data_IF_156898247475
#
_entry.id   IF_156898247475
#
_cell.length_a   1.000
_cell.length_b   1.000
_cell.length_c   1.000
_cell.angle_alpha   90.00
_cell.angle_beta   90.00
_cell.angle_gamma   90.00
#
_symmetry.space_group_name_H-M   'P 1'
#
loop_
_entity.id
_entity.type
_entity.pdbx_description
1 polymer ?
#
# COMPACT_ATOMS: atom_id res chain seq x y z
N UNK A 1 -5.25 -5.79 1.27
CA UNK A 1 -4.25 -6.63 1.98
C UNK A 1 -2.90 -6.16 1.73
N UNK A 2 -2.07 -5.66 2.35
CA UNK A 2 -0.64 -4.80 1.69
C UNK A 2 0.29 -5.80 2.51
N UNK A 3 1.59 -5.94 2.01
CA UNK A 3 2.92 -6.30 2.48
C UNK A 3 3.61 -5.38 3.40
N UNK A 4 3.52 -3.90 3.32
CA UNK A 4 3.84 -3.08 4.62
C UNK A 4 3.14 -3.80 5.35
N UNK A 5 1.59 -3.66 5.63
CA UNK A 5 0.99 -4.34 6.61
C UNK A 5 1.32 -5.41 7.77
N UNK A 6 1.98 -6.49 6.24
CA UNK A 6 2.29 -7.98 7.01
C UNK A 6 3.53 -7.53 7.83
N UNK A 7 4.39 -6.86 6.74
CA UNK A 7 5.80 -6.05 7.55
C UNK A 7 5.95 -5.91 8.58
N UNK A 8 5.16 -4.25 8.74
CA UNK A 8 4.59 -3.98 10.14
C UNK A 8 4.51 -4.87 11.63
N UNK A 9 3.24 -5.86 11.29
CA UNK A 9 3.55 -6.80 12.19
C UNK A 9 4.42 -7.60 12.03
N UNK A 10 5.08 -8.51 11.41
CA UNK A 10 6.16 -8.86 11.76
C UNK A 10 7.09 -8.51 12.32
N UNK A 11 7.58 -7.02 11.74
CA UNK A 11 8.47 -6.68 12.50
C UNK A 11 7.97 -6.00 14.10
N UNK A 12 6.84 -6.01 14.89
CA UNK A 12 6.51 -5.59 15.88
C UNK A 12 6.61 -6.67 16.92
N UNK A 13 6.87 -7.94 16.41
CA UNK A 13 7.23 -9.50 17.05
C UNK A 13 8.25 -9.58 17.40
N UNK A 14 9.36 -9.03 17.04
CA UNK A 14 10.97 -8.85 16.84
C UNK A 14 11.30 -8.52 18.70
N UNK A 15 11.91 -10.04 18.80
CA UNK A 15 12.53 -10.03 20.76
C UNK A 15 11.32 -10.94 21.17
N UNK A 16 10.16 -11.07 20.47
CA UNK A 16 9.40 -12.64 21.44
C UNK A 16 9.96 -13.62 21.50
N UNK A 17 10.27 -14.24 22.86
CA UNK A 17 10.78 -15.28 23.46
C UNK A 17 9.66 -16.42 23.41
N UNK A 18 10.12 -17.80 23.60
CA UNK A 18 9.54 -18.98 24.27
C UNK A 18 10.03 -19.00 25.30
N UNK A 19 9.10 -19.58 25.99
CA UNK A 19 8.94 -19.73 27.42
C UNK A 19 8.52 -20.93 27.94
N UNK A 20 8.38 -22.31 28.33
CA UNK A 20 9.79 -22.73 28.40
C UNK A 20 9.98 -23.74 26.27
N UNK A 21 10.50 -24.90 26.29
CA UNK A 21 10.78 -24.81 24.86
C UNK A 21 9.67 -24.80 23.92
N UNK A 22 9.26 -24.39 22.42
CA UNK A 22 8.24 -24.22 21.95
C UNK A 22 7.09 -23.25 22.53
N UNK A 23 7.18 -23.28 23.96
CA UNK A 23 5.86 -22.50 23.67
C UNK A 23 6.10 -21.45 24.00
N UNK A 24 5.27 -20.66 22.95
CA UNK A 24 4.97 -19.32 22.43
C UNK A 24 3.78 -18.92 22.10
N UNK A 25 2.80 -17.47 22.18
CA UNK A 25 1.76 -16.90 21.71
C UNK A 25 1.33 -17.41 20.93
N UNK A 26 2.55 -17.77 19.81
CA UNK A 26 1.89 -17.86 18.27
C UNK A 26 1.77 -19.11 18.09
N UNK A 27 1.98 -20.35 19.12
CA UNK A 27 1.91 -22.10 19.27
C UNK A 27 0.51 -21.47 19.83
N UNK A 28 0.29 -21.16 21.29
CA UNK A 28 -0.79 -21.34 21.78
C UNK A 28 -2.47 -21.00 20.47
N UNK A 29 -2.07 -19.80 19.98
CA UNK A 29 -2.85 -19.42 19.31
C UNK A 29 -2.83 -20.43 18.05
N UNK A 30 -2.47 -20.73 17.63
CA UNK A 30 -2.12 -21.99 16.42
C UNK A 30 -3.05 -23.33 16.56
N UNK A 31 -3.05 -23.89 17.94
CA UNK A 31 -2.91 -25.21 18.21
C UNK A 31 -4.61 -24.51 19.44
N UNK A 32 -4.78 -23.60 19.79
CA UNK A 32 -6.05 -23.50 20.88
C UNK A 32 -6.01 -23.96 21.74
N UNK A 33 -4.58 -23.76 22.46
CA UNK A 33 -4.60 -24.47 23.87
C UNK A 33 -2.72 -24.18 24.19
N UNK A 34 -2.23 -24.10 25.35
CA UNK A 34 -1.15 -24.39 25.52
C UNK A 34 -0.26 -25.57 25.28
N UNK A 35 0.87 -25.50 24.23
CA UNK A 35 1.36 -26.73 24.01
C UNK A 35 3.15 -26.42 24.30
N UNK A 36 3.87 -27.08 24.25
CA UNK A 36 5.14 -26.87 24.84
C UNK A 36 5.96 -28.49 23.97
N UNK A 37 7.50 -28.22 23.90
CA UNK A 37 8.31 -29.39 23.54
C UNK A 37 8.72 -29.38 21.74
N UNK A 38 9.50 -30.43 21.91
CA UNK A 38 10.49 -30.33 20.27
C UNK A 38 8.99 -30.69 19.21
N UNK A 39 8.24 -31.28 19.41
CA UNK A 39 6.89 -31.58 18.68
C UNK A 39 6.12 -30.33 17.94
N UNK A 40 6.57 -29.07 18.49
CA UNK A 40 5.84 -27.99 18.29
C UNK A 40 6.83 -26.77 17.52
N UNK A 41 8.04 -26.88 16.37
CA UNK A 41 8.61 -25.31 16.03
C UNK A 41 7.76 -24.72 15.61
N UNK A 42 7.86 -23.46 15.25
CA UNK A 42 6.90 -22.27 15.38
C UNK A 42 7.50 -21.85 14.52
N UNK A 43 8.18 -21.70 13.40
CA UNK A 43 8.77 -20.69 12.06
C UNK A 43 7.81 -20.66 11.01
N UNK A 44 6.97 -21.72 10.60
CA UNK A 44 5.78 -21.37 10.20
C UNK A 44 4.60 -20.75 10.26
N UNK A 45 4.50 -21.33 11.85
CA UNK A 45 3.69 -21.04 13.11
C UNK A 45 3.48 -19.22 13.05
N UNK A 46 4.79 -18.56 13.32
CA UNK A 46 4.91 -17.45 13.38
C UNK A 46 4.45 -16.64 11.54
N UNK A 47 4.54 -17.16 10.92
CA UNK A 47 4.49 -16.42 9.61
C UNK A 47 2.78 -16.78 9.74
N UNK A 48 2.00 -17.42 9.62
CA UNK A 48 0.99 -17.81 9.93
C UNK A 48 -0.02 -16.88 10.43
N UNK A 49 0.56 -16.74 11.86
CA UNK A 49 -0.18 -15.99 12.78
C UNK A 49 0.38 -14.52 12.06
N UNK A 50 1.31 -14.00 11.93
CA UNK A 50 0.95 -12.41 10.85
C UNK A 50 0.29 -12.37 9.78
N UNK A 51 -0.14 -13.51 9.20
CA UNK A 51 -0.86 -13.39 8.27
C UNK A 51 -2.29 -13.13 8.72
N UNK A 52 -2.21 -13.44 9.72
CA UNK A 52 -3.69 -13.72 9.84
C UNK A 52 -4.04 -12.06 10.66
N UNK A 53 -2.98 -11.78 11.41
CA UNK A 53 -3.50 -10.57 11.50
C UNK A 53 -3.78 -9.42 10.59
N UNK A 54 -3.29 -9.85 9.76
CA UNK A 54 -4.07 -8.68 8.11
C UNK A 54 -5.07 -9.47 7.44
N UNK A 55 -5.32 -10.26 7.79
CA UNK A 55 -6.39 -10.86 7.29
C UNK A 55 -6.03 -11.59 5.98
N UNK A 56 -4.98 -12.41 5.93
CA UNK A 56 -4.49 -13.22 4.67
C UNK A 56 -3.98 -13.89 4.68
N UNK A 57 -4.39 -14.84 6.17
CA UNK A 57 -4.23 -16.36 6.38
C UNK A 57 -5.56 -17.28 5.69
N UNK A 58 -5.15 -17.95 5.20
CA UNK A 58 -6.32 -19.00 3.85
C UNK A 58 -6.53 -18.65 2.72
N UNK A 59 -6.03 -16.86 2.86
CA UNK A 59 -5.97 -16.33 1.44
C UNK A 59 -4.84 -16.42 0.31
N UNK A 60 -4.41 -15.85 1.14
CA UNK A 60 -2.82 -15.34 0.14
C UNK A 60 -1.51 -16.48 0.87
N UNK A 61 -1.81 -17.14 2.15
CA UNK A 61 -0.54 -17.68 2.63
C UNK A 61 -1.90 -19.10 3.56
N UNK A 62 -1.23 -19.96 2.90
CA UNK A 62 -1.64 -20.97 3.78
C UNK A 62 -1.79 -21.44 5.14
N UNK A 63 -2.89 -21.57 6.08
CA UNK A 63 -2.37 -22.46 7.43
C UNK A 63 -2.45 -23.86 7.31
N UNK A 64 -0.74 -23.81 8.01
CA UNK A 64 -0.24 -25.11 8.21
C UNK A 64 1.08 -24.85 9.32
N UNK A 65 1.70 -25.64 10.06
CA UNK A 65 2.97 -26.17 10.60
C UNK A 65 4.02 -26.38 10.02
N UNK A 66 3.78 -26.65 8.89
CA UNK A 66 5.40 -27.48 8.31
C UNK A 66 5.75 -26.63 6.78
N UNK A 67 6.61 -26.74 7.14
CA UNK A 67 7.39 -25.53 6.11
C UNK A 67 7.75 -26.31 4.53
N UNK A 68 7.68 -27.25 4.38
CA UNK A 68 7.57 -28.49 3.36
C UNK A 68 6.07 -28.27 2.84
N UNK A 69 4.93 -28.33 3.44
CA UNK A 69 3.48 -28.44 3.34
C UNK A 69 3.34 -26.59 2.41
N UNK A 70 3.69 -25.87 3.07
CA UNK A 70 3.70 -23.76 2.67
C UNK A 70 4.48 -24.06 1.36
N UNK A 71 5.26 -24.65 1.61
CA UNK A 71 6.56 -24.65 0.09
C UNK A 71 5.52 -25.48 -1.01
N UNK A 72 4.88 -26.34 -0.72
CA UNK A 72 4.67 -27.31 -1.85
C UNK A 72 3.55 -26.00 -2.03
N UNK A 73 2.39 -26.00 -1.41
CA UNK A 73 1.27 -25.11 -1.42
C UNK A 73 1.96 -23.68 -2.39
N UNK A 74 2.88 -22.66 -2.23
CA UNK A 74 2.93 -21.48 -2.89
C UNK A 74 3.67 -21.92 -4.40
N UNK A 75 4.60 -22.90 -4.85
CA UNK A 75 4.63 -23.93 -5.48
C UNK A 75 3.30 -24.27 -6.76
N UNK A 76 2.69 -24.35 -5.99
CA UNK A 76 1.36 -25.30 -7.13
C UNK A 76 0.44 -24.04 -6.62
N UNK A 77 0.06 -23.01 -6.04
CA UNK A 77 -0.87 -22.22 -6.40
C UNK A 77 -0.68 -20.52 -6.60
N UNK A 78 0.61 -20.72 -6.54
CA UNK A 78 1.01 -19.46 -6.84
C UNK A 78 2.30 -19.15 -7.92
N UNK A 79 4.00 -19.23 -7.01
CA UNK A 79 4.86 -19.06 -7.36
C UNK A 79 5.99 -19.54 -6.89
N UNK A 80 6.89 -20.10 -7.47
CA UNK A 80 8.39 -19.73 -6.50
C UNK A 80 9.68 -18.88 -7.45
N UNK A 81 10.49 -18.27 -6.74
CA UNK A 81 10.62 -17.39 -7.15
C UNK A 81 12.44 -17.45 -6.78
N UNK A 82 13.28 -17.08 -7.26
CA UNK A 82 14.60 -16.67 -6.88
C UNK A 82 15.21 -15.33 -7.17
N UNK A 83 14.06 -14.44 -6.67
CA UNK A 83 14.19 -13.23 -6.88
C UNK A 83 12.87 -12.12 -5.93
N UNK A 84 12.85 -12.08 -4.61
CA UNK A 84 12.02 -12.22 -3.78
C UNK A 84 11.74 -10.37 -4.00
N UNK A 85 10.68 -10.40 -3.74
CA UNK A 85 10.31 -9.19 -3.10
C UNK A 85 9.92 -8.50 -1.00
N UNK A 86 9.72 -7.87 -0.84
CA UNK A 86 9.46 -7.55 0.65
C UNK A 86 7.79 -8.41 0.86
N UNK A 87 7.67 -8.70 1.39
CA UNK A 87 6.14 -9.37 1.85
C UNK A 87 6.11 -10.93 1.37
N UNK A 88 6.81 -11.59 0.52
CA UNK A 88 7.62 -12.83 0.27
C UNK A 88 8.00 -13.70 1.29
N UNK A 89 7.75 -14.88 1.18
CA UNK A 89 8.09 -15.97 2.22
C UNK A 89 9.20 -16.70 1.86
N UNK A 90 10.47 -16.81 2.60
CA UNK A 90 11.33 -17.63 2.24
C UNK A 90 11.02 -19.21 2.85
N UNK A 91 12.18 -19.93 2.18
CA UNK A 91 12.75 -21.26 2.62
C UNK A 91 13.86 -21.77 2.49
N UNK A 92 14.36 -22.53 3.37
CA UNK A 92 15.75 -23.16 3.58
C UNK A 92 15.56 -24.21 3.04
N UNK A 93 16.29 -25.08 2.62
CA UNK A 93 16.27 -26.59 2.09
C UNK A 93 16.05 -27.49 3.38
N UNK A 94 15.53 -28.29 3.18
CA UNK A 94 15.34 -29.34 4.52
C UNK A 94 16.77 -30.93 3.89
N UNK A 95 17.02 -31.73 4.81
CA UNK A 95 17.93 -32.82 4.49
C UNK A 95 17.34 -34.04 4.12
N UNK A 96 15.96 -34.14 4.45
CA UNK A 96 14.64 -35.09 4.69
C UNK A 96 13.51 -34.95 3.76
N UNK A 97 13.06 -33.49 3.93
CA UNK A 97 12.38 -33.03 3.54
C UNK A 97 12.41 -31.21 2.67
N UNK A 98 11.47 -31.46 1.44
CA UNK A 98 12.09 -30.49 0.87
C UNK A 98 12.34 -28.74 1.44
N UNK A 99 11.36 -28.87 2.88
CA UNK A 99 11.73 -27.03 3.61
C UNK A 99 11.79 -27.55 4.76
N UNK A 100 13.07 -26.93 5.16
CA UNK A 100 13.01 -26.97 6.96
C UNK A 100 12.86 -26.20 8.02
N UNK A 101 13.02 -25.15 7.44
CA UNK A 101 12.58 -23.15 7.83
C UNK A 101 11.65 -22.45 6.67
N UNK A 102 11.15 -21.56 7.41
CA UNK A 102 10.22 -20.77 6.61
C UNK A 102 10.49 -19.39 7.47
N UNK A 103 10.73 -18.41 6.83
CA UNK A 103 11.20 -16.93 6.98
C UNK A 103 9.95 -15.84 6.14
N UNK A 104 10.13 -14.43 6.49
CA UNK A 104 9.66 -13.72 6.63
C UNK A 104 10.72 -12.74 5.64
N UNK A 105 10.59 -12.45 3.93
CA UNK A 105 11.24 -11.71 3.49
C UNK A 105 11.15 -9.87 3.69
N UNK A 106 11.48 -9.31 4.49
CA UNK A 106 11.51 -7.88 5.19
C UNK A 106 12.14 -6.68 4.39
N UNK A 107 13.36 -7.20 4.01
CA UNK A 107 13.66 -6.15 2.43
C UNK A 107 14.63 -6.87 1.55
N UNK A 108 14.80 -6.23 0.28
CA UNK A 108 15.84 -6.89 -0.63
C UNK A 108 16.32 -5.58 -0.63
N UNK A 109 17.56 -5.63 -0.89
CA UNK A 109 18.96 -4.17 -1.29
C UNK A 109 19.73 -5.47 -2.04
N UNK A 110 19.67 -5.51 -3.75
CA UNK A 110 20.59 -5.79 -4.30
C UNK A 110 20.64 -7.85 -4.05
N UNK A 111 22.08 -8.08 -3.97
CA UNK A 111 22.11 -9.81 -3.89
C UNK A 111 22.06 -10.22 -2.29
N UNK A 112 21.56 -8.87 -1.40
CA UNK A 112 21.11 -8.93 0.33
C UNK A 112 19.58 -8.86 0.51
N UNK A 113 19.25 -10.01 1.78
CA UNK A 113 18.06 -9.52 1.61
C UNK A 113 17.79 -9.92 3.76
N UNK A 114 17.36 -8.68 3.83
CA UNK A 114 16.88 -8.79 5.44
C UNK A 114 15.38 -9.48 5.75
N UNK A 115 15.35 -10.55 6.63
CA UNK A 115 14.44 -11.53 6.78
C UNK A 115 14.04 -11.08 8.13
N UNK A 116 12.74 -11.49 8.67
CA UNK A 116 12.16 -11.67 10.14
C UNK A 116 11.92 -13.16 10.29
N UNK A 117 12.58 -13.52 11.38
CA UNK A 117 12.13 -15.63 11.49
C UNK A 117 11.70 -15.45 12.93
N UNK A 118 10.60 -16.12 12.85
CA UNK A 118 10.47 -16.93 14.38
C UNK A 118 11.09 -18.45 14.42
N UNK A 119 11.67 -18.78 16.08
CA UNK A 119 12.22 -20.15 15.86
C UNK A 119 13.58 -20.19 16.08
N UNK A 120 14.49 -18.79 15.78
CA UNK A 120 15.72 -18.87 15.40
C UNK A 120 16.39 -18.56 16.65
N UNK A 121 17.15 -19.36 17.84
CA UNK A 121 17.19 -19.06 18.54
C UNK A 121 16.32 -19.16 20.36
N UNK A 122 15.25 -19.70 19.58
CA UNK A 122 14.25 -19.31 20.59
C UNK A 122 13.56 -18.34 21.14
N UNK A 123 13.67 -17.54 19.47
CA UNK A 123 12.85 -15.92 19.53
C UNK A 123 13.14 -15.61 17.77
N UNK A 124 12.24 -14.91 18.11
CA UNK A 124 11.96 -13.56 16.72
C UNK A 124 13.35 -12.74 16.67
N UNK A 125 13.38 -13.10 15.59
CA UNK A 125 14.85 -12.10 15.24
C UNK A 125 14.68 -11.34 13.74
N UNK A 126 15.50 -10.60 13.49
CA UNK A 126 15.82 -10.10 11.85
C UNK A 126 17.37 -11.09 11.43
N UNK A 127 17.22 -11.57 10.66
CA UNK A 127 18.93 -11.79 9.81
C UNK A 127 19.54 -11.22 8.59
N UNK A 128 20.34 -11.34 8.20
CA UNK A 128 20.91 -11.14 6.64
C UNK A 128 21.19 -12.19 6.08
N UNK A 129 20.82 -12.26 4.64
CA UNK A 129 21.02 -14.01 4.11
C UNK A 129 21.86 -13.12 2.42
N UNK A 130 22.38 -13.67 2.04
CA UNK A 130 22.95 -13.54 0.88
C UNK A 130 21.57 -14.32 -0.20
N UNK A 131 20.86 -13.73 -1.94
CA UNK A 131 20.17 -14.39 -2.63
C UNK A 131 20.94 -15.52 -3.24
N UNK A 132 22.33 -15.54 -3.63
CA UNK A 132 23.08 -16.86 -3.85
C UNK A 132 23.71 -17.93 -2.58
N UNK A 133 22.69 -18.10 -1.34
CA UNK A 133 23.21 -18.76 -0.55
C UNK A 133 22.32 -20.02 -0.71
N UNK A 134 23.21 -21.30 -1.11
CA UNK A 134 23.14 -22.48 -1.68
C UNK A 134 21.76 -22.93 -0.76
N UNK A 135 21.93 -22.70 0.64
CA UNK A 135 20.77 -23.29 1.61
C UNK A 135 19.06 -22.40 1.13
N UNK A 136 19.20 -21.25 0.45
CA UNK A 136 18.38 -21.01 0.07
C UNK A 136 17.13 -22.19 -0.55
N UNK A 137 16.40 -22.55 -0.45
CA UNK A 137 15.37 -23.36 -1.63
C UNK A 137 14.21 -22.24 -2.65
N UNK A 138 14.11 -21.39 -2.28
CA UNK A 138 13.37 -20.42 -2.62
C UNK A 138 12.04 -19.44 -2.04
N UNK A 139 11.52 -18.47 -2.82
CA UNK A 139 10.75 -17.24 -1.95
C UNK A 139 9.28 -18.04 -3.18
N UNK A 140 8.60 -17.75 -2.00
CA UNK A 140 7.10 -18.28 -2.15
C UNK A 140 6.52 -16.89 -2.46
N UNK A 141 6.02 -16.40 -3.75
CA UNK A 141 5.83 -15.19 -4.19
C UNK A 141 3.83 -14.86 -3.45
N UNK A 142 4.33 -14.30 -2.82
CA UNK A 142 2.58 -13.46 -2.05
C UNK A 142 2.06 -12.37 -2.74
N UNK A 143 0.57 -12.81 -3.53
CA UNK A 143 0.14 -12.02 -4.11
C UNK A 143 -0.56 -10.53 -3.49
N UNK A 144 -0.07 -9.53 -2.64
CA UNK A 144 -0.73 -8.83 -2.29
C UNK A 144 -1.00 -7.70 -3.12
N UNK A 145 -2.14 -7.20 -2.51
CA UNK A 145 -2.85 -6.00 -2.96
C UNK A 145 -2.10 -4.51 -1.94
N UNK A 146 -0.72 -4.60 -2.95
CA UNK A 146 -0.18 -3.23 -2.45
C UNK A 146 -0.64 -1.68 -3.73
N UNK A 147 -1.56 -2.13 -3.98
CA UNK A 147 -2.36 -1.16 -4.77
C UNK A 147 -2.50 0.06 -3.66
N UNK A 148 -2.36 1.57 -4.24
CA UNK A 148 -2.42 2.94 -3.80
C UNK A 148 -3.44 3.50 -3.93
N UNK A 149 -4.37 3.82 -2.90
CA UNK A 149 -5.21 4.88 -3.62
C UNK A 149 -5.09 6.14 -3.78
N UNK A 150 -5.53 6.44 -4.87
CA UNK A 150 -5.05 7.61 -6.03
C UNK A 150 -6.67 8.34 -5.90
N UNK A 151 -6.55 9.63 -6.20
CA UNK A 151 -8.12 10.27 -6.43
C UNK A 151 -7.46 11.37 -8.34
N UNK A 152 -8.49 11.44 -8.94
CA UNK A 152 -8.15 12.27 -10.63
C UNK A 152 -8.10 13.81 -9.67
N UNK A 153 -7.41 14.66 -10.14
CA UNK A 153 -7.10 15.61 -9.79
C UNK A 153 -6.30 16.75 -10.82
N UNK A 154 -6.01 17.88 -11.00
CA UNK A 154 -5.31 18.30 -11.82
C UNK A 154 -6.54 18.52 -13.12
N UNK A 155 -7.12 18.08 -13.61
CA UNK A 155 -7.43 17.83 -14.58
C UNK A 155 -8.42 19.03 -15.36
N UNK A 156 -8.86 18.67 -16.61
CA UNK A 156 -9.81 19.78 -17.02
C UNK A 156 -11.04 19.27 -16.99
N UNK A 157 -11.92 19.88 -17.64
CA UNK A 157 -13.47 19.52 -17.73
C UNK A 157 -13.59 18.15 -18.07
N UNK A 158 -12.42 17.49 -19.16
CA UNK A 158 -12.70 16.28 -19.92
C UNK A 158 -12.73 15.30 -18.96
N UNK A 159 -11.90 15.64 -18.07
CA UNK A 159 -10.76 14.35 -17.22
C UNK A 159 -9.94 13.61 -18.01
N UNK A 160 -9.26 12.40 -17.33
CA UNK A 160 -8.04 12.16 -17.35
C UNK A 160 -7.92 10.95 -18.28
N UNK A 161 -7.42 10.82 -19.28
CA UNK A 161 -7.28 10.26 -20.14
C UNK A 161 -6.86 8.31 -19.43
N UNK A 162 -7.75 6.96 -19.76
CA UNK A 162 -6.97 6.17 -19.68
C UNK A 162 -6.01 5.76 -20.57
N UNK A 163 -5.20 5.31 -20.75
CA UNK A 163 -3.83 4.46 -21.87
C UNK A 163 -3.73 3.65 -21.89
N UNK A 164 -2.98 3.07 -23.02
CA UNK A 164 -2.66 1.78 -22.89
C UNK A 164 -1.06 1.90 -22.49
N UNK A 165 -0.27 1.22 -22.02
CA UNK A 165 1.13 1.08 -21.62
C UNK A 165 1.76 0.79 -22.69
N UNK A 166 1.57 -0.16 -24.22
CA UNK A 166 2.58 -0.38 -25.44
C UNK A 166 2.55 0.22 -26.46
N UNK A 167 1.61 1.48 -26.09
CA UNK A 167 1.22 2.28 -27.82
C UNK A 167 1.47 3.77 -26.78
N UNK A 168 1.00 4.04 -25.56
CA UNK A 168 0.63 5.30 -24.90
C UNK A 168 -0.58 6.24 -25.41
N UNK A 169 -1.56 5.53 -26.75
CA UNK A 169 -2.94 5.68 -26.71
C UNK A 169 -3.86 5.43 -26.42
N UNK A 170 -4.89 6.75 -26.06
CA UNK A 170 -5.93 6.79 -25.40
C UNK A 170 -6.65 5.31 -25.33
N UNK A 171 -7.71 4.79 -24.58
CA UNK A 171 -8.19 4.06 -24.48
C UNK A 171 -9.30 3.78 -24.69
N UNK A 172 -10.02 4.91 -24.77
CA UNK A 172 -11.18 5.93 -25.12
C UNK A 172 -12.08 5.95 -23.46
N UNK A 173 -11.53 5.48 -22.56
CA UNK A 173 -11.87 5.59 -20.96
C UNK A 173 -11.28 6.81 -21.01
N UNK A 174 -12.69 7.99 -19.87
CA UNK A 174 -12.14 9.16 -18.95
C UNK A 174 -12.24 8.90 -18.23
N UNK A 175 -11.42 9.28 -16.74
CA UNK A 175 -12.18 9.42 -15.63
C UNK A 175 -11.76 10.92 -14.99
N UNK A 176 -13.21 11.07 -14.74
CA UNK A 176 -13.52 12.13 -13.82
C UNK A 176 -12.91 13.02 -13.28
N UNK A 177 -12.75 14.22 -12.93
CA UNK A 177 -12.24 14.53 -11.49
C UNK A 177 -12.54 14.04 -10.57
N UNK A 178 -12.21 13.70 -9.33
CA UNK A 178 -12.33 13.17 -7.75
C UNK A 178 -12.35 11.37 -8.07
N UNK A 179 -12.55 11.23 -9.59
CA UNK A 179 -12.22 9.62 -9.31
C UNK A 179 -11.72 8.80 -8.81
N UNK A 180 -12.09 8.39 -7.56
CA UNK A 180 -10.89 7.02 -7.08
C UNK A 180 -10.38 5.94 -7.87
N UNK A 181 -8.81 5.55 -7.84
CA UNK A 181 -8.44 5.04 -8.81
C UNK A 181 -7.46 4.12 -7.72
N UNK A 182 -7.27 2.76 -8.15
CA UNK A 182 -6.04 2.04 -7.75
C UNK A 182 -5.22 1.82 -8.75
N UNK A 183 -4.09 2.43 -8.07
CA UNK A 183 -2.38 2.10 -8.77
C UNK A 183 -2.15 1.36 -7.76
N UNK A 184 -1.45 0.83 -9.10
CA UNK A 184 -0.99 -0.96 -9.03
C UNK A 184 0.87 -0.63 -8.50
N UNK A 185 1.32 0.56 -9.18
CA UNK A 185 3.02 1.01 -8.83
C UNK A 185 3.22 1.74 -9.73
N UNK A 186 3.83 3.16 -9.29
CA UNK A 186 4.30 4.22 -9.95
C UNK A 186 5.36 3.69 -10.90
N UNK A 187 5.56 4.11 -12.03
CA UNK A 187 6.96 3.87 -13.26
C UNK A 187 7.21 5.61 -13.73
N UNK A 188 8.22 6.01 -13.23
CA UNK A 188 8.55 7.79 -13.88
C UNK A 188 7.33 8.51 -13.75
N UNK A 189 6.42 8.74 -14.67
CA UNK A 189 5.52 9.86 -15.06
C UNK A 189 3.98 8.76 -15.24
N UNK A 190 4.26 7.60 -14.75
CA UNK A 190 3.17 6.50 -15.11
C UNK A 190 2.48 5.77 -13.85
N UNK A 191 1.32 6.21 -13.53
CA UNK A 191 0.86 5.78 -12.40
C UNK A 191 0.08 4.31 -13.42
N UNK A 192 0.19 2.98 -12.67
CA UNK A 192 0.17 1.69 -13.55
C UNK A 192 -1.64 1.35 -12.63
N UNK A 193 -2.31 1.39 -13.74
CA UNK A 193 -3.83 0.83 -13.15
C UNK A 193 -4.21 -1.03 -13.60
N UNK A 194 -3.54 -1.42 -14.59
CA UNK A 194 -3.73 -2.83 -14.73
C UNK A 194 -2.78 -3.42 -15.40
N UNK A 195 -2.17 -4.49 -16.07
CA UNK A 195 -1.24 -5.11 -16.78
C UNK A 195 -0.86 -4.01 -18.11
N UNK A 196 -1.96 -3.73 -18.70
CA UNK A 196 -2.30 -2.80 -19.88
C UNK A 196 -2.33 -1.42 -19.66
N UNK A 197 -2.86 -1.01 -18.95
CA UNK A 197 -3.33 0.60 -18.88
C UNK A 197 -2.29 1.42 -17.92
N UNK A 198 -2.30 2.30 -17.85
CA UNK A 198 -2.02 3.57 -17.01
C UNK A 198 -2.72 4.87 -17.50
N UNK A 199 -2.31 5.88 -16.07
CA UNK A 199 -2.53 7.27 -16.67
C UNK A 199 -1.26 7.97 -15.89
N UNK A 200 -1.09 9.53 -16.36
CA UNK A 200 -0.19 10.26 -15.88
C UNK A 200 -0.29 10.82 -14.34
N UNK A 201 0.53 10.06 -13.79
CA UNK A 201 0.51 10.12 -12.01
C UNK A 201 0.84 12.24 -11.59
N UNK A 202 1.17 12.63 -12.58
CA UNK A 202 0.75 14.12 -12.30
C UNK A 202 -0.36 14.53 -12.37
N UNK A 203 -1.54 13.70 -12.80
CA UNK A 203 -2.87 14.00 -12.56
C UNK A 203 -3.60 13.55 -11.42
N UNK A 204 -2.85 12.78 -10.51
CA UNK A 204 -3.12 12.09 -9.15
C UNK A 204 -2.51 12.59 -8.01
N UNK A 205 -3.92 12.70 -7.12
CA UNK A 205 -3.83 13.31 -5.74
C UNK A 205 -3.89 12.46 -4.61
N UNK A 206 -2.72 12.04 -3.47
CA UNK A 206 -3.19 11.53 -2.31
C UNK A 206 -4.72 11.70 -1.43
N UNK A 207 -5.50 12.58 -1.46
CA UNK A 207 -6.55 12.68 -0.97
C UNK A 207 -7.69 13.16 -1.98
N UNK A 208 -8.66 13.19 -1.70
CA UNK A 208 -9.90 13.67 -2.66
C UNK A 208 -10.10 14.90 -2.80
N UNK A 209 -10.01 15.53 -4.36
CA UNK A 209 -10.38 16.59 -4.17
C UNK A 209 -11.14 17.39 -3.84
N UNK A 210 -11.31 18.59 -2.97
CA UNK A 210 -12.79 19.30 -2.47
C UNK A 210 -12.88 20.56 -3.46
N UNK A 211 -14.05 19.66 -4.69
CA UNK A 211 -14.51 20.92 -5.85
C UNK A 211 -15.81 21.14 -5.32
N UNK A 212 -16.17 22.78 -5.52
CA UNK A 212 -17.59 23.59 -5.59
C UNK A 212 -17.98 23.79 -6.63
N UNK A 213 -18.75 24.67 -6.68
CA UNK A 213 -19.55 25.10 -8.02
C UNK A 213 -19.77 26.73 -7.36
N UNK A 214 -19.25 27.80 -8.30
CA UNK A 214 -19.78 28.79 -7.68
C UNK A 214 -21.41 28.75 -8.30
N UNK A 215 -22.21 29.53 -7.34
CA UNK A 215 -23.82 29.63 -7.14
C UNK A 215 -24.32 30.91 -6.46
N UNK A 216 -25.51 31.38 -7.17
CA UNK A 216 -25.94 32.49 -6.42
C UNK A 216 -25.02 33.84 -6.45
N UNK A 217 -24.08 33.94 -7.07
CA UNK A 217 -23.58 35.18 -7.48
C UNK A 217 -24.15 36.16 -8.63
N UNK A 218 -24.07 37.28 -8.50
CA UNK A 218 -24.52 38.27 -9.09
C UNK A 218 -24.17 38.07 -10.85
N UNK A 219 -24.49 38.94 -11.88
CA UNK A 219 -23.93 38.97 -13.14
C UNK A 219 -22.35 39.22 -13.38
N UNK A 220 -21.85 39.47 -12.49
CA UNK A 220 -20.29 40.20 -12.55
C UNK A 220 -19.63 38.79 -12.38
N UNK A 221 -20.20 37.63 -10.90
CA UNK A 221 -19.73 36.88 -10.92
C UNK A 221 -19.16 36.59 -9.14
N UNK A 222 -18.69 35.36 -9.31
CA UNK A 222 -17.72 35.61 -7.36
C UNK A 222 -16.68 36.06 -7.89
N UNK A 223 -16.35 37.18 -7.20
CA UNK A 223 -14.85 37.65 -6.74
C UNK A 223 -13.85 36.92 -6.24
N UNK A 224 -12.36 36.58 -6.55
CA UNK A 224 -11.62 36.27 -5.69
C UNK A 224 -10.76 37.20 -5.67
N UNK A 225 -10.45 37.37 -4.73
CA UNK A 225 -9.42 38.82 -3.62
C UNK A 225 -8.13 37.88 -2.94
N UNK A 226 -7.05 38.47 -2.87
CA UNK A 226 -5.49 38.02 -2.28
C UNK A 226 -6.30 38.29 -0.28
N UNK A 227 -6.09 37.47 0.73
CA UNK A 227 -6.37 38.18 1.57
C UNK A 227 -4.45 38.09 2.16
N UNK A 228 -4.90 39.93 2.52
CA UNK A 228 -3.48 40.44 3.23
C UNK A 228 -3.16 39.95 4.61
N UNK A 229 -2.43 39.77 5.54
CA UNK A 229 -2.67 39.56 7.05
C UNK A 229 -3.38 40.53 7.19
N UNK A 230 -3.96 40.64 8.80
CA UNK A 230 -4.91 41.33 9.52
C UNK A 230 -6.22 41.60 9.11
N UNK A 231 -6.65 40.78 7.88
CA UNK A 231 -7.79 40.31 7.86
C UNK A 231 -8.71 41.41 7.00
N UNK A 232 -7.66 42.11 6.32
CA UNK A 232 -8.30 43.13 5.36
C UNK A 232 -8.22 42.74 3.73
N UNK A 233 -9.16 42.38 3.03
CA UNK A 233 -9.57 41.72 1.73
C UNK A 233 -9.02 42.39 0.38
N UNK A 234 -8.40 42.35 -0.51
CA UNK A 234 -7.77 43.10 -1.32
C UNK A 234 -8.44 43.63 -2.32
N UNK A 235 -8.38 44.36 -3.57
CA UNK A 235 -8.92 44.29 -4.90
C UNK A 235 -9.34 42.79 -4.89
N UNK A 236 -10.46 42.83 -6.45
CA UNK A 236 -10.96 41.27 -6.49
C UNK A 236 -9.44 41.31 -7.40
N UNK A 237 -8.84 40.12 -7.38
CA UNK A 237 -7.85 39.76 -8.70
C UNK A 237 -8.26 38.70 -9.61
N UNK A 238 -9.69 38.32 -9.78
CA UNK A 238 -10.59 37.34 -10.61
C UNK A 238 -11.65 37.49 -10.16
N UNK A 239 -12.72 37.33 -11.25
CA UNK A 239 -13.99 36.89 -11.17
C UNK A 239 -14.70 35.38 -11.97
N UNK A 240 -15.25 34.89 -11.09
CA UNK A 240 -15.89 33.41 -11.21
C UNK A 240 -17.40 33.53 -11.88
N UNK A 241 -17.37 33.06 -12.72
CA UNK A 241 -18.65 33.06 -13.14
C UNK A 241 -19.43 32.00 -12.34
N UNK A 242 -21.19 31.82 -12.42
CA UNK A 242 -21.81 30.53 -11.98
C UNK A 242 -21.86 29.84 -12.80
N UNK A 243 -21.86 28.37 -12.40
CA UNK A 243 -21.52 27.33 -12.55
C UNK A 243 -19.80 26.88 -12.77
N UNK A 244 -18.67 27.41 -12.88
CA UNK A 244 -17.52 27.71 -12.94
C UNK A 244 -17.39 26.41 -11.38
N UNK A 245 -16.37 25.37 -11.65
CA UNK A 245 -16.03 24.48 -10.57
C UNK A 245 -14.40 24.91 -10.31
N UNK A 246 -14.55 25.09 -8.87
CA UNK A 246 -13.08 25.46 -8.33
C UNK A 246 -12.99 24.23 -7.19
N UNK A 247 -11.55 23.82 -7.18
CA UNK A 247 -10.71 23.53 -6.29
C UNK A 247 -10.50 24.32 -4.87
N UNK A 248 -11.19 23.76 -3.47
CA UNK A 248 -11.43 24.75 -2.45
C UNK A 248 -9.76 23.45 -1.66
N UNK A 249 -9.20 24.77 -1.50
CA UNK A 249 -7.95 24.11 -0.63
C UNK A 249 -7.97 24.26 0.66
N UNK A 250 -8.46 25.47 1.24
CA UNK A 250 -8.59 25.46 2.83
C UNK A 250 -10.38 26.45 2.61
N UNK A 251 -10.64 26.19 4.05
CA UNK A 251 -11.95 27.01 4.56
C UNK A 251 -11.11 27.85 6.01
N UNK A 252 -11.43 28.78 5.45
CA UNK A 252 -11.05 29.82 6.86
C UNK A 252 -12.46 30.67 7.48
N UNK A 253 -13.12 30.50 8.18
CA UNK A 253 -14.64 31.57 8.48
C UNK A 253 -15.10 31.11 7.33
N UNK A 254 -15.85 31.87 6.55
CA UNK A 254 -16.31 32.81 5.70
C UNK A 254 -15.68 32.80 4.43
N UNK A 255 -14.44 32.58 4.01
CA UNK A 255 -13.73 32.46 3.23
C UNK A 255 -13.36 31.07 2.52
N UNK A 256 -13.18 30.36 1.40
CA UNK A 256 -12.17 29.46 0.65
C UNK A 256 -11.42 29.93 0.44
N UNK A 257 -10.06 29.24 -0.01
CA UNK A 257 -8.83 29.26 -0.40
C UNK A 257 -9.24 28.46 -1.90
N UNK A 258 -8.95 29.43 -3.00
CA UNK A 258 -9.50 28.32 -4.67
C UNK A 258 -8.13 28.39 -5.52
N UNK A 259 -6.82 28.60 -4.70
CA UNK A 259 -5.68 28.55 -5.39
C UNK A 259 -4.33 27.97 -4.21
N UNK A 260 -3.62 26.93 -4.87
CA UNK A 260 -2.53 26.01 -4.00
C UNK A 260 -1.49 27.32 -3.40
N UNK A 261 -1.11 28.08 -4.58
CA UNK A 261 0.34 28.89 -4.10
C UNK A 261 -0.22 30.25 -4.26
N UNK A 262 -0.95 30.73 -4.95
CA UNK A 262 -1.60 32.43 -5.03
C UNK A 262 -2.66 32.31 -3.49
N UNK A 263 -2.25 33.09 -3.00
CA UNK A 263 -3.31 33.77 -1.82
C UNK A 263 -4.69 34.39 -2.47
N UNK A 264 -5.31 33.36 -3.22
CA UNK A 264 -6.38 33.60 -3.96
C UNK A 264 -7.67 33.02 -2.92
N UNK A 265 -8.64 34.08 -2.63
CA UNK A 265 -10.02 33.42 -1.49
C UNK A 265 -11.29 34.10 -2.61
N UNK A 266 -11.90 33.36 -2.17
CA UNK A 266 -13.41 33.61 -2.32
C UNK A 266 -14.47 33.57 -1.55
N UNK A 267 -15.52 34.23 -1.31
CA UNK A 267 -16.78 34.37 -0.21
C UNK A 267 -17.27 32.54 -0.24
N UNK A 268 -17.35 31.95 0.44
CA UNK A 268 -17.78 30.39 0.66
C UNK A 268 -19.22 29.99 0.76
N UNK A 269 -20.17 30.85 0.70
CA UNK A 269 -20.95 31.33 0.80
C UNK A 269 -22.34 30.85 -0.89
N UNK A 270 -20.87 31.07 -1.66
CA UNK A 270 -21.33 31.10 -3.19
C UNK A 270 -20.99 29.94 -3.29
N UNK A 271 -19.93 28.85 -2.49
CA UNK A 271 -19.96 27.81 -3.12
C UNK A 271 -20.58 26.24 -3.18
N UNK A 272 -21.43 25.90 -3.56
CA UNK A 272 -22.20 24.61 -3.47
C UNK A 272 -21.06 22.94 -4.02
#
# INVERSE_FOLDING_TARGET
MTSEKFLEVAKSQIGVKEVPVNQVKYNDWYYGRHVSGNAYPWCVVFVCWCADQVGALGKLIPRTASSSTMYRWFRDNTSITKTPKAGDIGFLKGTTTPASHTFIVYEVNGNEITTIEGNIDNKVITQKRKLTDSNILGFGVVKWDNSIIKYVDNVDYEGLNVRYIGNNKPTGKVLPIATKVNVLEIKGDKAILSKETFVYSAYLSNTMPHYKVVTGADREGLNVRPRYIGGIMGNPIACLKNGTKVKVYQVKGKWSKVSPDNNAWCYSSYLK
#
